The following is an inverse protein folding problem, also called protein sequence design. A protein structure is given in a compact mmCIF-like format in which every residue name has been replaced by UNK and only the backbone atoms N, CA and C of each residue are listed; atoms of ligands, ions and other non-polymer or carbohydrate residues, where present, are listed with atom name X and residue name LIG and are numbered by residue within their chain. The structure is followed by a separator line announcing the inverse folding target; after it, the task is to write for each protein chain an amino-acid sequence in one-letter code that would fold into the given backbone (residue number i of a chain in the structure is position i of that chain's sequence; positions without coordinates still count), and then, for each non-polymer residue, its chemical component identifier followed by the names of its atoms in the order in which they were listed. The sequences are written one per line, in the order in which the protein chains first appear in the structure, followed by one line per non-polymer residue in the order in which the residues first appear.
data_IF_517011737253
#
_entry.id   IF_517011737253
#
_cell.length_a   1.000
_cell.length_b   1.000
_cell.length_c   1.000
_cell.angle_alpha   90.00
_cell.angle_beta   90.00
_cell.angle_gamma   90.00
#
_symmetry.space_group_name_H-M   'P 1'
#
loop_
_entity.id
_entity.type
_entity.pdbx_description
1 polymer ?
#
# COMPACT_ATOMS: atom_id res chain seq x y z
N UNK A 1 11.20 3.25 12.97
CA UNK A 1 11.36 3.76 11.61
C UNK A 1 9.65 3.54 11.13
N UNK A 2 9.32 3.96 9.64
CA UNK A 2 7.91 3.71 9.21
C UNK A 2 8.55 3.67 7.37
N UNK A 3 7.81 2.45 7.45
CA UNK A 3 7.80 1.95 6.10
C UNK A 3 6.69 1.73 5.05
N UNK A 4 6.93 2.88 3.87
CA UNK A 4 5.54 3.13 3.19
C UNK A 4 5.96 2.25 2.11
N UNK A 5 4.72 1.20 1.61
CA UNK A 5 4.61 -0.35 0.88
C UNK A 5 4.20 0.07 -0.37
N UNK A 6 4.48 0.25 -1.26
CA UNK A 6 3.81 0.35 -2.68
C UNK A 6 3.09 -1.13 -3.22
N UNK A 7 2.03 -0.46 -3.83
CA UNK A 7 1.61 -1.62 -4.33
C UNK A 7 2.46 -3.04 -5.50
N UNK A 8 3.45 -2.26 -6.04
CA UNK A 8 4.21 -3.40 -7.10
C UNK A 8 5.05 -4.04 -5.83
N UNK A 9 5.29 -3.44 -4.63
CA UNK A 9 5.89 -4.35 -3.38
C UNK A 9 5.27 -5.52 -3.01
N UNK A 10 4.09 -4.74 -2.75
CA UNK A 10 3.06 -5.58 -1.90
C UNK A 10 2.66 -7.24 -2.98
N UNK A 11 2.61 -6.32 -4.11
CA UNK A 11 1.74 -7.72 -5.17
C UNK A 11 3.01 -8.35 -5.65
N UNK A 12 4.10 -7.93 -5.70
CA UNK A 12 5.49 -9.28 -6.03
C UNK A 12 5.10 -10.13 -4.75
N UNK A 13 5.11 -9.81 -3.19
CA UNK A 13 5.34 -10.71 -2.46
C UNK A 13 4.32 -11.35 -2.30
N UNK A 14 2.95 -11.05 -2.15
CA UNK A 14 1.86 -11.68 -2.06
C UNK A 14 1.65 -13.02 -3.36
N UNK A 15 2.24 -12.62 -4.71
CA UNK A 15 2.12 -13.79 -5.33
C UNK A 15 2.78 -14.65 -5.05
N UNK A 16 3.90 -14.38 -4.68
CA UNK A 16 4.44 -15.90 -3.96
C UNK A 16 4.70 -16.15 -2.64
N UNK A 17 3.78 -15.65 -1.98
CA UNK A 17 3.21 -15.95 -0.61
C UNK A 17 4.04 -15.10 0.35
N UNK A 18 5.13 -14.37 0.14
CA UNK A 18 6.19 -13.86 0.90
C UNK A 18 6.30 -12.59 1.73
N UNK A 19 4.21 -12.11 1.68
CA UNK A 19 4.53 -11.06 2.85
C UNK A 19 5.05 -11.26 4.35
N UNK A 20 4.80 -12.86 4.68
CA UNK A 20 5.43 -13.11 5.93
C UNK A 20 6.64 -12.40 6.11
N UNK A 21 7.69 -12.76 4.98
CA UNK A 21 9.05 -12.32 4.90
C UNK A 21 9.58 -11.11 4.91
N UNK A 22 8.28 -9.80 4.48
CA UNK A 22 8.37 -8.37 4.51
C UNK A 22 8.02 -8.35 6.18
N UNK A 23 7.32 -8.65 6.22
CA UNK A 23 6.69 -8.65 7.92
C UNK A 23 8.13 -8.54 8.70
N UNK A 24 8.89 -10.01 8.71
CA UNK A 24 10.08 -10.82 9.57
C UNK A 24 11.52 -9.61 9.10
N UNK A 25 11.21 -8.59 8.11
CA UNK A 25 12.50 -7.80 8.03
C UNK A 25 12.35 -6.04 7.90
N UNK A 26 11.09 -6.20 8.26
CA UNK A 26 10.72 -4.85 8.68
C UNK A 26 9.83 -5.22 10.26
N UNK A 27 10.37 -5.85 11.01
CA UNK A 27 9.36 -6.57 12.36
C UNK A 27 9.43 -5.59 13.35
N UNK A 28 10.21 -4.61 13.22
CA UNK A 28 10.62 -3.58 14.21
C UNK A 28 10.23 -1.79 13.83
N UNK A 29 9.60 -2.31 12.80
CA UNK A 29 8.95 -0.68 11.53
C UNK A 29 7.58 -0.60 11.75
N UNK A 30 7.10 0.43 11.64
CA UNK A 30 5.81 0.50 10.90
C UNK A 30 5.78 0.14 9.20
N UNK A 31 5.01 -1.07 9.07
CA UNK A 31 4.25 -0.97 7.75
C UNK A 31 3.05 -0.08 7.67
N UNK A 32 3.18 0.62 6.21
CA UNK A 32 2.27 2.00 5.96
C UNK A 32 2.22 1.67 4.62
N UNK A 33 0.83 2.10 3.79
CA UNK A 33 0.79 2.26 2.64
C UNK A 33 -0.56 3.70 2.37
N UNK A 34 -0.18 4.03 1.57
CA UNK A 34 -1.31 5.90 1.19
C UNK A 34 -3.16 4.74 0.82
N UNK A 35 -3.32 5.77 0.43
CA UNK A 35 -4.92 5.33 -0.10
C UNK A 35 -4.98 5.20 -1.50
N UNK A 36 -3.63 5.58 -2.24
CA UNK A 36 -3.79 5.45 -3.45
C UNK A 36 -3.49 3.76 -3.35
N UNK A 37 -2.55 3.92 -2.82
CA UNK A 37 -2.37 1.81 -3.09
C UNK A 37 -3.56 0.70 -2.41
N UNK A 38 -4.52 1.38 -1.85
CA UNK A 38 -5.53 0.70 -1.25
C UNK A 38 -6.79 0.57 -2.36
N UNK A 39 -6.98 2.01 -3.10
CA UNK A 39 -7.30 1.76 -4.39
C UNK A 39 -7.10 0.92 -5.56
N UNK A 40 -5.81 1.04 -5.69
CA UNK A 40 -4.81 0.18 -6.64
C UNK A 40 -5.70 -1.46 -6.50
N UNK A 41 -5.38 -1.56 -4.99
CA UNK A 41 -6.18 -3.29 -4.72
C UNK A 41 -7.26 -3.12 -4.54
N UNK A 42 -7.93 -2.80 -4.42
CA UNK A 42 -9.37 -2.51 -4.62
C UNK A 42 -9.59 -3.42 -5.94
N UNK A 43 -9.42 -1.82 -7.07
CA UNK A 43 -9.30 -2.11 -8.11
C UNK A 43 -8.80 -4.15 -8.79
N UNK A 44 -7.79 -3.87 -8.34
CA UNK A 44 -7.12 -5.41 -8.31
C UNK A 44 -7.58 -6.58 -7.78
N UNK A 45 -8.19 -6.78 -7.08
CA UNK A 45 -9.45 -7.71 -6.44
C UNK A 45 -10.79 -7.46 -7.24
N UNK A 46 -11.14 -6.59 -7.81
CA UNK A 46 -12.19 -6.55 -8.40
C UNK A 46 -11.79 -7.00 -9.75
N UNK A 47 -11.07 -6.66 -9.82
CA UNK A 47 -9.95 -7.75 -11.39
C UNK A 47 -10.15 -9.54 -11.13
N UNK A 48 -10.77 -10.03 -10.09
CA UNK A 48 -10.54 -10.95 -9.88
C UNK A 48 -9.06 -11.60 -9.57
N UNK A 49 -8.14 -11.35 -9.07
CA UNK A 49 -6.96 -11.12 -8.58
C UNK A 49 -7.11 -11.60 -6.84
N UNK A 50 -6.92 -12.40 -6.45
CA UNK A 50 -7.12 -13.18 -4.86
C UNK A 50 -6.00 -12.63 -4.14
N UNK A 51 -4.77 -12.32 -4.55
CA UNK A 51 -3.74 -12.04 -3.87
C UNK A 51 -3.81 -10.56 -3.42
N UNK A 52 -4.88 -9.94 -3.71
CA UNK A 52 -5.44 -8.72 -2.88
C UNK A 52 -5.81 -8.44 -1.69
N UNK A 53 -6.70 -9.58 -1.59
CA UNK A 53 -7.20 -9.85 -0.42
C UNK A 53 -6.15 -10.49 0.47
N UNK A 54 -5.20 -10.93 -0.03
CA UNK A 54 -4.11 -11.27 1.25
C UNK A 54 -3.65 -10.36 1.76
N UNK A 55 -2.51 -9.43 0.61
CA UNK A 55 -2.83 -8.13 1.19
C UNK A 55 -3.44 -6.89 2.06
N UNK A 56 -4.91 -6.61 1.37
CA UNK A 56 -5.19 -6.02 2.30
C UNK A 56 -5.89 -6.71 3.85
N UNK A 57 -5.64 -8.14 4.08
CA UNK A 57 -5.64 -8.37 5.24
C UNK A 57 -4.48 -8.49 6.49
N UNK A 58 -3.51 -8.59 5.22
CA UNK A 58 -1.84 -8.00 6.47
C UNK A 58 -1.70 -6.35 6.41
N UNK A 59 -2.10 -5.37 5.85
CA UNK A 59 -1.55 -4.21 5.89
C UNK A 59 -2.94 -3.55 6.80
N UNK A 60 -2.17 -2.99 8.08
CA UNK A 60 -2.76 -1.56 8.90
C UNK A 60 -2.99 -0.60 7.84
N UNK A 61 -3.97 -0.15 7.70
CA UNK A 61 -4.61 1.52 7.13
C UNK A 61 -4.34 2.28 8.32
N UNK A 62 -3.50 3.40 7.56
CA UNK A 62 -3.30 4.22 8.29
C UNK A 62 -3.46 5.69 7.47
N UNK A 63 -4.60 6.12 7.73
CA UNK A 63 -5.17 7.19 6.77
C UNK A 63 -4.44 8.77 6.82
N UNK A 64 -4.23 8.77 5.79
CA UNK A 64 -3.76 9.90 5.60
C UNK A 64 -4.49 11.11 6.40
N UNK A 65 -4.16 12.23 7.04
CA UNK A 65 -4.99 13.33 7.99
C UNK A 65 -4.73 14.34 6.77
N UNK A 66 -5.97 15.31 6.58
CA UNK A 66 -6.49 16.03 5.64
C UNK A 66 -5.27 16.53 5.11
N UNK A 67 -4.65 17.49 5.72
CA UNK A 67 -3.40 17.59 5.57
C UNK A 67 -2.24 17.34 4.75
N UNK A 68 -2.04 16.43 4.83
CA UNK A 68 -1.07 14.83 3.97
C UNK A 68 -2.23 14.49 2.89
N UNK A 69 -3.14 14.78 3.01
CA UNK A 69 -4.09 14.33 1.84
C UNK A 69 -3.95 15.78 0.39
N UNK A 70 -3.98 17.05 1.25
CA UNK A 70 -3.94 17.75 0.51
C UNK A 70 -2.61 18.74 -0.20
N UNK A 71 -1.43 18.09 0.88
CA UNK A 71 -0.06 18.13 0.25
C UNK A 71 0.01 16.89 -1.17
N UNK A 72 -0.54 15.66 -0.68
CA UNK A 72 -0.31 14.83 -2.12
C UNK A 72 -0.82 15.45 -3.78
N UNK A 73 -2.46 15.90 -2.89
CA UNK A 73 -3.05 16.00 -4.21
C UNK A 73 -2.30 17.35 -4.70
N UNK A 74 -1.84 18.44 -4.24
CA UNK A 74 -0.83 19.66 -5.02
C UNK A 74 0.58 18.99 -5.31
N UNK A 75 1.29 17.79 -5.16
CA UNK A 75 1.73 17.36 -6.09
C UNK A 75 1.57 16.76 -7.03
N UNK A 76 0.56 15.90 -6.96
CA UNK A 76 -0.12 15.08 -8.50
C UNK A 76 -0.43 16.40 -9.61
N UNK A 77 -1.09 17.59 -9.23
CA UNK A 77 -1.86 18.46 -9.86
C UNK A 77 -0.34 19.20 -10.48
N UNK A 78 0.74 19.42 -9.62
CA UNK A 78 2.19 19.71 -10.19
C UNK A 78 3.38 18.84 -11.41
N UNK A 79 3.03 17.46 -11.26
CA UNK A 79 3.82 16.42 -11.50
C UNK A 79 2.49 15.94 -13.20
N UNK A 80 1.77 16.59 -13.13
CA UNK A 80 0.65 16.54 -14.17
C UNK A 80 0.86 17.67 -15.63
N UNK A 81 1.15 18.70 -14.60
CA UNK A 81 1.12 20.37 -15.68
C UNK A 81 2.56 19.95 -16.38
#
# INVERSE_FOLDING_TARGET
MSVVLDTDVLSAFAKISGLKLLNELFSRDKLLTTNGVYEELAYIRESGYDFADQILGFIRNTPMNDVKLDLYHSFLKSAMS
#
